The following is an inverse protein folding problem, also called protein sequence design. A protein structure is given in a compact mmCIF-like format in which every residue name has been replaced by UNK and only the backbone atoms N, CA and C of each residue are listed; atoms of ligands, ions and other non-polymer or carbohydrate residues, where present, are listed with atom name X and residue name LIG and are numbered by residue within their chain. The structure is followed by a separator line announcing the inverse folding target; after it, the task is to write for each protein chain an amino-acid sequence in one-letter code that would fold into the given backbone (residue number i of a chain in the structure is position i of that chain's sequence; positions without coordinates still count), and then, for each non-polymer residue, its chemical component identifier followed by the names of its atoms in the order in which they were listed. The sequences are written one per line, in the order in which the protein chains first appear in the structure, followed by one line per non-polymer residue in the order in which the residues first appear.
data_IF_701165156269
#
_entry.id   IF_701165156269
#
_cell.length_a   1.000
_cell.length_b   1.000
_cell.length_c   1.000
_cell.angle_alpha   90.00
_cell.angle_beta   90.00
_cell.angle_gamma   90.00
#
_symmetry.space_group_name_H-M   'P 1'
#
loop_
_entity.id
_entity.type
_entity.pdbx_description
1 polymer ?
#
# COMPACT_ATOMS: atom_id res chain seq x y z
N UNK A 1 50.82 32.98 -29.74
CA UNK A 1 50.50 31.31 -29.67
C UNK A 1 49.25 30.41 -29.78
N UNK A 2 49.14 29.79 -30.81
CA UNK A 2 48.37 29.53 -31.58
C UNK A 2 48.15 27.91 -31.07
N UNK A 3 46.98 28.13 -30.22
CA UNK A 3 46.18 26.75 -29.61
C UNK A 3 45.65 26.13 -30.63
N UNK A 4 47.03 24.61 -30.87
CA UNK A 4 45.91 23.72 -32.06
C UNK A 4 44.84 22.75 -30.95
N UNK A 5 43.63 23.43 -31.96
CA UNK A 5 42.81 22.37 -31.27
C UNK A 5 42.49 20.52 -31.42
N UNK A 6 42.68 19.45 -30.57
CA UNK A 6 43.16 18.33 -31.33
C UNK A 6 40.84 17.82 -31.32
N UNK A 7 40.89 17.70 -32.67
CA UNK A 7 39.57 17.09 -32.55
C UNK A 7 39.64 15.73 -32.25
N UNK A 8 38.51 14.81 -31.49
CA UNK A 8 37.95 13.81 -31.18
C UNK A 8 38.08 13.01 -32.38
N UNK A 9 38.74 12.13 -32.20
CA UNK A 9 38.43 11.01 -33.60
C UNK A 9 37.13 9.78 -33.57
N UNK A 10 36.57 9.81 -34.90
CA UNK A 10 35.50 9.02 -34.79
C UNK A 10 35.67 7.56 -34.04
N UNK A 11 36.51 7.05 -34.27
CA UNK A 11 37.22 5.22 -33.52
C UNK A 11 36.88 5.75 -32.24
N UNK A 12 37.41 6.58 -31.36
CA UNK A 12 37.15 7.29 -30.15
C UNK A 12 35.92 7.34 -29.43
N UNK A 13 35.27 7.78 -30.38
CA UNK A 13 33.56 8.10 -30.31
C UNK A 13 33.00 6.93 -30.39
N UNK A 14 33.11 6.18 -30.97
CA UNK A 14 32.11 5.16 -31.37
C UNK A 14 32.64 3.68 -30.09
N UNK A 15 34.19 3.63 -30.04
CA UNK A 15 34.54 2.62 -29.18
C UNK A 15 33.26 3.39 -27.26
N UNK A 16 33.44 4.40 -26.97
CA UNK A 16 32.51 5.02 -25.63
C UNK A 16 31.26 4.53 -25.93
N UNK A 17 30.62 4.88 -27.24
CA UNK A 17 29.28 3.96 -27.07
C UNK A 17 28.99 3.04 -26.88
N UNK A 18 29.85 2.29 -27.42
CA UNK A 18 29.94 0.56 -27.18
C UNK A 18 30.39 0.19 -25.77
N UNK A 19 31.11 0.61 -25.25
CA UNK A 19 31.02 0.64 -23.83
C UNK A 19 29.97 0.95 -22.90
N UNK A 20 29.77 2.12 -23.08
CA UNK A 20 28.10 2.76 -22.21
C UNK A 20 27.14 1.66 -22.79
N UNK A 21 27.05 1.34 -23.52
CA UNK A 21 25.58 -0.23 -24.22
C UNK A 21 26.19 -0.39 -23.10
N UNK A 22 27.27 -1.26 -23.31
CA UNK A 22 27.32 -2.65 -22.27
C UNK A 22 27.25 -2.11 -20.67
N UNK A 23 27.73 -1.26 -19.84
CA UNK A 23 27.58 -0.66 -18.44
C UNK A 23 25.95 -0.70 -18.28
N UNK A 24 25.49 -0.08 -19.62
CA UNK A 24 23.88 0.03 -19.20
C UNK A 24 23.49 -1.20 -19.15
N UNK A 25 23.42 -1.80 -20.14
CA UNK A 25 22.92 -3.55 -19.66
C UNK A 25 23.22 -4.18 -18.62
N UNK A 26 24.03 -4.21 -18.24
CA UNK A 26 24.19 -4.76 -16.29
C UNK A 26 23.87 -4.05 -15.32
N UNK A 27 24.06 -2.78 -15.52
CA UNK A 27 22.85 -1.69 -14.52
C UNK A 27 21.31 -2.09 -14.20
N UNK A 28 20.89 -2.04 -15.70
CA UNK A 28 19.45 -2.67 -15.73
C UNK A 28 18.92 -3.93 -14.97
N UNK A 29 19.79 -4.91 -15.06
CA UNK A 29 19.43 -6.48 -14.25
C UNK A 29 19.80 -6.34 -12.92
N UNK A 30 20.81 -4.89 -12.54
CA UNK A 30 21.21 -5.16 -11.02
C UNK A 30 19.75 -4.56 -10.06
N UNK A 31 19.24 -3.30 -10.72
CA UNK A 31 17.73 -2.47 -10.18
C UNK A 31 16.93 -3.28 -11.06
N UNK A 32 15.68 -3.86 -9.96
CA UNK A 32 14.31 -4.15 -9.79
C UNK A 32 13.80 -3.45 -9.63
N UNK A 33 13.51 -2.20 -10.91
CA UNK A 33 12.83 -0.59 -10.23
C UNK A 33 11.27 -1.12 -9.95
N UNK A 34 10.73 -2.10 -9.96
CA UNK A 34 9.45 -2.72 -9.20
C UNK A 34 9.33 -3.14 -8.01
N UNK A 35 10.59 -3.68 -7.82
CA UNK A 35 10.46 -3.83 -6.64
C UNK A 35 11.00 -3.17 -5.15
N UNK A 36 11.21 -2.03 -5.99
CA UNK A 36 11.21 -0.55 -4.85
C UNK A 36 10.18 0.05 -4.87
N UNK A 37 9.29 0.08 -6.26
CA UNK A 37 8.05 0.84 -6.26
C UNK A 37 7.14 0.08 -5.40
N UNK A 38 6.82 -0.99 -5.21
CA UNK A 38 6.03 -1.54 -4.59
C UNK A 38 6.37 -1.86 -3.46
N UNK A 39 7.76 -1.96 -2.75
CA UNK A 39 7.42 -1.59 -1.28
C UNK A 39 7.33 -0.38 -1.29
N UNK A 40 7.44 0.83 -1.78
CA UNK A 40 7.39 2.32 -1.71
C UNK A 40 5.87 2.55 -1.52
N UNK A 41 4.69 1.73 -2.50
CA UNK A 41 3.09 1.57 -2.25
C UNK A 41 3.05 0.77 -0.55
N UNK A 42 3.15 0.25 -0.53
CA UNK A 42 3.33 -0.99 0.56
C UNK A 42 3.63 -0.19 2.07
N UNK A 43 4.41 1.00 1.68
CA UNK A 43 4.95 1.67 3.36
C UNK A 43 3.76 2.50 2.94
N UNK A 44 3.26 3.52 1.86
CA UNK A 44 1.99 4.45 1.90
C UNK A 44 1.23 3.60 2.92
N UNK A 45 0.72 2.78 2.01
CA UNK A 45 -0.43 1.99 2.35
C UNK A 45 -0.69 1.65 3.91
N UNK A 46 0.39 1.22 4.62
CA UNK A 46 0.27 0.87 5.88
C UNK A 46 0.52 2.28 6.75
N UNK A 47 0.89 3.55 6.22
CA UNK A 47 1.13 4.67 6.56
C UNK A 47 -0.28 5.12 6.66
N UNK A 48 -2.03 5.06 5.69
CA UNK A 48 -3.00 5.00 5.19
C UNK A 48 -4.24 4.13 6.29
N UNK A 49 -3.36 3.21 6.81
CA UNK A 49 -4.44 2.39 7.82
C UNK A 49 -3.87 3.02 9.26
N UNK A 50 -2.63 3.51 9.40
CA UNK A 50 -2.61 4.05 10.52
C UNK A 50 -3.23 5.31 10.59
N UNK A 51 -2.90 6.16 9.80
CA UNK A 51 -4.43 7.01 9.56
C UNK A 51 -5.61 6.57 9.74
N UNK A 52 -6.43 5.80 9.19
CA UNK A 52 -7.40 5.35 9.75
C UNK A 52 -7.58 5.37 11.41
N UNK A 53 -6.48 4.38 11.71
CA UNK A 53 -6.93 3.98 12.74
C UNK A 53 -6.52 5.52 13.79
N UNK A 54 -5.87 6.41 13.72
CA UNK A 54 -6.16 8.04 14.46
C UNK A 54 -6.97 8.80 14.15
N UNK A 55 -7.86 8.70 12.91
CA UNK A 55 -9.28 9.41 12.62
C UNK A 55 -10.28 8.36 13.13
N UNK A 56 -10.34 7.04 13.43
CA UNK A 56 -11.32 6.45 14.38
C UNK A 56 -11.35 6.41 15.73
N UNK A 57 -9.99 7.00 16.24
CA UNK A 57 -9.91 7.35 17.35
C UNK A 57 -10.43 8.60 17.93
N UNK A 58 -10.44 9.81 16.94
CA UNK A 58 -11.19 11.00 16.87
C UNK A 58 -12.64 10.97 16.57
N UNK A 59 -13.00 10.05 16.15
CA UNK A 59 -14.44 10.04 15.72
C UNK A 59 -15.07 9.26 17.06
N UNK A 60 -14.53 8.15 17.69
CA UNK A 60 -15.10 7.53 18.72
C UNK A 60 -14.79 8.62 19.62
N UNK A 61 -14.23 9.47 19.87
CA UNK A 61 -14.04 10.83 21.09
C UNK A 61 -15.04 11.83 20.74
N UNK A 62 -15.26 12.33 19.78
CA UNK A 62 -16.22 13.12 19.31
C UNK A 62 -18.04 12.73 20.09
N UNK A 63 -18.32 11.23 19.19
CA UNK A 63 -19.40 10.81 18.79
C UNK A 63 -19.51 10.04 20.27
N UNK A 64 -19.12 9.44 20.51
CA UNK A 64 -18.94 7.87 21.47
C UNK A 64 -19.07 6.37 20.69
N UNK A 65 -18.95 6.82 19.47
CA UNK A 65 -19.68 5.35 18.49
C UNK A 65 -18.33 5.37 17.27
N UNK A 66 -17.77 3.87 17.17
CA UNK A 66 -17.23 3.84 15.71
C UNK A 66 -17.95 3.76 14.45
N UNK A 67 -19.95 3.67 14.36
CA UNK A 67 -20.54 3.50 13.47
C UNK A 67 -20.55 4.68 12.09
N UNK A 68 -20.01 5.93 12.56
CA UNK A 68 -19.14 6.52 11.15
C UNK A 68 -17.82 6.95 11.23
N UNK A 69 -17.07 5.90 11.37
CA UNK A 69 -16.03 5.43 10.68
C UNK A 69 -16.66 4.90 9.31
N UNK A 70 -16.94 3.60 9.43
CA UNK A 70 -16.87 3.36 7.84
C UNK A 70 -19.16 3.00 8.12
N UNK A 71 -19.61 3.40 6.94
CA UNK A 71 -20.89 3.65 6.41
C UNK A 71 -20.64 2.22 5.55
N UNK A 72 -21.69 0.76 6.17
CA UNK A 72 -22.78 0.14 5.50
C UNK A 72 -22.21 -1.20 6.06
N UNK A 73 -22.70 -2.30 6.38
CA UNK A 73 -22.79 -2.90 6.81
C UNK A 73 -22.00 -4.31 6.37
N UNK A 74 -21.26 -4.04 4.79
CA UNK A 74 -20.94 -4.85 4.32
C UNK A 74 -19.68 -4.60 2.95
N UNK A 75 -18.47 -3.86 3.86
CA UNK A 75 -17.15 -4.15 3.09
C UNK A 75 -16.70 -3.34 2.04
N UNK A 76 -17.39 -1.71 2.11
CA UNK A 76 -17.81 -0.93 0.91
C UNK A 76 -17.28 0.91 1.62
N UNK A 77 -16.41 1.33 0.49
CA UNK A 77 -15.68 2.46 0.78
C UNK A 77 -16.24 4.07 1.18
N UNK A 78 -17.71 3.30 1.67
CA UNK A 78 -19.03 4.57 2.64
C UNK A 78 -18.21 5.09 3.56
N UNK A 79 -17.84 6.28 3.95
CA UNK A 79 -17.80 6.61 5.36
C UNK A 79 -18.20 7.83 5.60
N UNK A 80 -19.10 8.67 6.68
CA UNK A 80 -19.00 9.94 7.07
C UNK A 80 -18.20 10.42 7.34
N UNK A 81 -16.88 10.31 7.71
CA UNK A 81 -15.72 10.85 7.66
C UNK A 81 -14.93 11.08 6.65
N UNK A 82 -15.04 12.20 5.71
CA UNK A 82 -14.23 12.34 4.06
C UNK A 82 -12.68 12.23 4.45
N UNK A 83 -12.22 11.71 5.44
CA UNK A 83 -10.56 11.85 5.70
C UNK A 83 -10.51 10.46 5.58
N UNK A 84 -11.17 9.29 6.41
CA UNK A 84 -11.24 8.81 6.44
C UNK A 84 -11.87 7.65 4.77
N UNK A 85 -12.52 8.36 4.25
CA UNK A 85 -13.02 8.00 2.78
C UNK A 85 -11.63 7.59 1.82
N UNK A 86 -10.88 9.11 2.10
CA UNK A 86 -10.22 9.33 1.49
C UNK A 86 -9.03 8.24 1.58
N UNK A 87 -8.40 8.09 2.72
CA UNK A 87 -7.17 7.04 3.17
C UNK A 87 -7.98 6.06 2.79
N UNK A 88 -9.42 5.16 2.84
CA UNK A 88 -9.78 3.56 2.67
C UNK A 88 -9.32 3.59 1.13
N UNK A 89 -10.07 5.04 0.16
CA UNK A 89 -9.77 4.93 -1.69
C UNK A 89 -8.65 4.98 -1.67
N UNK A 90 -7.35 5.30 -0.91
CA UNK A 90 -6.45 5.13 -1.53
C UNK A 90 -5.65 3.68 -1.36
N UNK A 91 -6.17 3.10 -0.73
CA UNK A 91 -6.08 1.34 -0.14
C UNK A 91 -5.73 0.20 -1.69
N UNK A 92 -4.85 0.10 -2.29
CA UNK A 92 -4.79 -0.81 -3.19
C UNK A 92 -6.23 -1.87 -3.38
N UNK A 93 -6.33 -1.82 -4.10
CA UNK A 93 -7.52 -2.99 -4.80
C UNK A 93 -9.35 -3.28 -5.06
N UNK A 94 -9.75 -3.62 -4.91
CA UNK A 94 -11.26 -4.16 -5.31
C UNK A 94 -11.98 -4.21 -3.94
N UNK A 95 -12.89 -3.56 -3.36
CA UNK A 95 -14.31 -3.73 -2.49
C UNK A 95 -14.66 -4.64 -2.30
N UNK A 96 -14.88 -5.54 -0.67
CA UNK A 96 -15.09 -6.75 -0.65
C UNK A 96 -14.23 -7.90 -1.22
N UNK A 97 -13.13 -7.49 -1.60
CA UNK A 97 -11.97 -8.38 -2.06
C UNK A 97 -10.80 -8.97 -1.58
N UNK A 98 -10.12 -8.02 -2.41
CA UNK A 98 -9.20 -7.19 -2.30
C UNK A 98 -9.15 -5.98 -0.36
N UNK A 99 -9.78 -5.27 -0.78
CA UNK A 99 -9.81 -4.25 0.33
C UNK A 99 -11.04 -4.46 1.17
N UNK A 100 -11.38 -4.49 2.35
CA UNK A 100 -12.36 -4.26 3.53
C UNK A 100 -12.59 -3.60 4.59
N UNK A 101 -13.30 -3.00 5.25
CA UNK A 101 -13.96 -2.26 6.29
C UNK A 101 -15.07 -3.17 6.70
N UNK A 102 -14.96 -2.22 8.24
CA UNK A 102 -16.19 -2.60 9.12
C UNK A 102 -16.49 -1.91 10.20
N UNK A 103 -17.39 -1.00 10.52
CA UNK A 103 -17.41 -0.65 11.94
C UNK A 103 -18.99 -0.66 12.51
N UNK A 104 -18.69 -0.46 13.99
CA UNK A 104 -20.19 -0.84 14.90
C UNK A 104 -19.94 0.16 15.57
N UNK A 105 -21.25 0.26 16.53
CA UNK A 105 -20.43 1.14 18.04
C UNK A 105 -19.91 1.06 18.59
N UNK A 106 -19.06 -0.16 18.78
CA UNK A 106 -17.92 -0.55 19.39
C UNK A 106 -16.47 -0.82 18.80
N UNK A 107 -16.36 -1.32 17.79
CA UNK A 107 -15.33 -1.95 17.15
C UNK A 107 -15.23 -1.44 15.47
N UNK A 108 -14.12 -1.62 14.92
CA UNK A 108 -14.45 -1.80 13.54
C UNK A 108 -12.38 -2.60 13.22
N UNK A 109 -12.90 -2.59 11.89
CA UNK A 109 -11.54 -3.08 11.52
C UNK A 109 -11.13 -2.54 9.91
N UNK A 110 -10.28 -2.19 9.25
CA UNK A 110 -9.56 -2.22 7.84
C UNK A 110 -8.66 -2.85 7.64
N UNK A 111 -8.61 -3.72 6.51
CA UNK A 111 -7.79 -4.81 5.64
C UNK A 111 -7.68 -4.34 4.45
N UNK A 112 -6.19 -4.44 4.07
CA UNK A 112 -5.96 -4.35 2.13
C UNK A 112 -4.88 -5.20 2.15
N UNK A 113 -5.19 -5.77 0.92
CA UNK A 113 -4.05 -6.61 0.38
C UNK A 113 -2.77 -5.58 -0.58
N UNK A 114 -1.68 -6.38 0.08
CA UNK A 114 -0.66 -5.37 -0.33
C UNK A 114 -0.30 -5.54 -2.05
N UNK A 115 0.44 -4.79 -2.72
CA UNK A 115 1.03 -4.81 -3.88
C UNK A 115 1.57 -5.70 -4.32
N UNK A 116 1.65 -6.62 -3.42
CA UNK A 116 3.31 -7.96 -3.81
C UNK A 116 2.45 -9.10 -4.26
N UNK A 117 1.28 -9.19 -3.71
CA UNK A 117 0.53 -9.84 -2.98
C UNK A 117 -1.45 -9.52 -3.76
N UNK A 118 -1.35 -9.28 -4.94
CA UNK A 118 -2.88 -9.25 -5.80
C UNK A 118 -3.56 -10.61 -5.84
N UNK A 119 -3.53 -11.10 -5.41
CA UNK A 119 -4.23 -12.52 -5.57
C UNK A 119 -5.73 -12.65 -4.86
N UNK A 120 -6.24 -11.79 -4.55
CA UNK A 120 -7.42 -11.67 -4.54
C UNK A 120 -8.33 -11.94 -2.73
N UNK A 121 -7.54 -11.27 -1.65
CA UNK A 121 -7.28 -11.79 -0.75
C UNK A 121 -7.40 -13.47 -0.04
N UNK A 122 -6.89 -14.57 -1.29
CA UNK A 122 -6.71 -15.63 -0.89
C UNK A 122 -5.30 -16.02 -0.02
N UNK A 123 -5.70 -17.07 0.66
CA UNK A 123 -5.04 -17.81 1.61
C UNK A 123 -2.95 -17.68 0.76
N UNK A 124 -2.71 -16.85 1.33
CA UNK A 124 -1.39 -16.99 1.34
C UNK A 124 -1.12 -15.12 0.79
N UNK A 125 -2.05 -14.49 0.81
CA UNK A 125 -1.70 -12.78 0.35
C UNK A 125 -1.34 -12.01 1.34
N UNK A 126 -0.58 -11.43 1.65
CA UNK A 126 0.04 -10.67 2.34
C UNK A 126 -1.17 -9.54 2.72
N UNK A 127 -2.15 -9.60 3.74
CA UNK A 127 -2.99 -8.65 4.10
C UNK A 127 -2.76 -8.05 5.28
N UNK A 128 -2.97 -6.76 5.29
CA UNK A 128 -2.54 -5.94 6.37
C UNK A 128 -3.68 -5.35 6.98
N UNK A 129 -3.88 -5.58 7.96
CA UNK A 129 -5.35 -5.12 9.03
C UNK A 129 -4.73 -4.44 10.02
N UNK A 130 -5.74 -3.21 10.55
CA UNK A 130 -5.79 -2.79 12.18
C UNK A 130 -7.05 -2.74 12.74
N UNK A 131 -7.24 -2.63 13.62
CA UNK A 131 -8.54 -2.84 13.89
C UNK A 131 -8.56 -2.14 15.35
N UNK A 132 -9.64 -2.19 16.24
CA UNK A 132 -10.36 -1.36 17.16
C UNK A 132 -9.78 -1.52 18.56
N UNK A 133 -9.05 -3.53 18.60
CA UNK A 133 -8.31 -3.59 19.60
C UNK A 133 -7.24 -3.33 19.64
N UNK A 134 -6.52 -2.67 18.86
CA UNK A 134 -5.17 -2.11 18.76
C UNK A 134 -4.03 -3.05 17.54
N UNK A 135 -4.54 -4.19 17.08
CA UNK A 135 -4.19 -4.68 16.45
C UNK A 135 -3.53 -4.10 14.93
N UNK A 136 -2.35 -4.14 14.66
CA UNK A 136 -1.97 -3.99 13.38
C UNK A 136 -1.51 -4.50 13.16
N UNK A 137 -1.14 -5.19 11.97
CA UNK A 137 -0.01 -6.43 11.50
C UNK A 137 -0.96 -6.96 10.40
N UNK A 138 -0.02 -8.28 10.01
CA UNK A 138 -0.28 -9.01 8.49
C UNK A 138 -1.18 -10.20 9.07
N UNK A 139 -2.41 -10.59 8.08
CA UNK A 139 -3.52 -11.90 8.59
C UNK A 139 -3.62 -12.78 7.08
N UNK A 140 -3.55 -13.92 7.47
CA UNK A 140 -3.61 -14.55 6.54
C UNK A 140 -4.74 -14.96 5.70
N UNK A 141 -5.92 -14.23 5.96
CA UNK A 141 -7.16 -14.26 5.43
C UNK A 141 -7.78 -12.97 5.77
N UNK A 142 -8.63 -12.64 4.74
CA UNK A 142 -9.26 -11.09 4.69
C UNK A 142 -10.46 -11.05 5.74
N UNK A 143 -10.99 -10.61 6.68
CA UNK A 143 -11.46 -10.39 7.39
C UNK A 143 -13.21 -10.34 6.93
N UNK A 144 -14.39 -11.65 7.48
CA UNK A 144 -15.45 -11.45 7.06
C UNK A 144 -15.76 -10.27 7.00
N UNK A 145 -17.19 -10.01 6.48
CA UNK A 145 -18.11 -8.78 6.32
C UNK A 145 -18.29 -8.00 7.45
N UNK A 146 -18.72 -9.01 8.26
CA UNK A 146 -19.13 -8.73 9.69
C UNK A 146 -18.14 -8.50 10.60
N UNK A 147 -16.99 -9.03 10.77
CA UNK A 147 -15.92 -9.22 11.10
C UNK A 147 -15.76 -8.02 11.91
N UNK A 148 -15.80 -8.04 13.56
CA UNK A 148 -15.40 -6.58 14.38
C UNK A 148 -13.94 -6.43 14.63
N UNK A 149 -13.10 -7.44 14.35
CA UNK A 149 -11.29 -7.14 14.13
C UNK A 149 -10.90 -7.97 13.46
N UNK A 150 -9.37 -7.26 13.09
CA UNK A 150 -8.47 -8.27 12.32
C UNK A 150 -8.48 -10.07 13.12
N UNK A 151 -8.90 -11.12 12.59
CA UNK A 151 -9.19 -12.30 12.31
C UNK A 151 -7.89 -12.84 12.92
N UNK A 152 -7.28 -13.78 13.46
CA UNK A 152 -5.92 -14.53 14.33
C UNK A 152 -5.14 -14.15 13.89
N UNK A 153 -4.19 -13.47 13.77
CA UNK A 153 -2.99 -12.77 13.49
C UNK A 153 -2.11 -14.30 12.55
N UNK A 154 -1.57 -13.68 11.94
CA UNK A 154 -0.32 -14.77 11.31
C UNK A 154 0.35 -15.19 12.01
N UNK A 155 0.55 -16.35 12.63
CA UNK A 155 1.65 -17.21 12.97
C UNK A 155 2.65 -17.37 12.69
#
# INVERSE_FOLDING_TARGET
MTKTQKGFTLIELLVVIAIIGILAGILFVAIDPKAQTDKADDAANKSAIASIRTQAALVFSSTGSYLTVFEDDTSTSTSADANVAKLYNSLPGTDGTEKKSYSTANAWFVAATMNNDKDNGTTGSKIYCADSDGFTGYVQTMPGDTDTACGPAAT
#
